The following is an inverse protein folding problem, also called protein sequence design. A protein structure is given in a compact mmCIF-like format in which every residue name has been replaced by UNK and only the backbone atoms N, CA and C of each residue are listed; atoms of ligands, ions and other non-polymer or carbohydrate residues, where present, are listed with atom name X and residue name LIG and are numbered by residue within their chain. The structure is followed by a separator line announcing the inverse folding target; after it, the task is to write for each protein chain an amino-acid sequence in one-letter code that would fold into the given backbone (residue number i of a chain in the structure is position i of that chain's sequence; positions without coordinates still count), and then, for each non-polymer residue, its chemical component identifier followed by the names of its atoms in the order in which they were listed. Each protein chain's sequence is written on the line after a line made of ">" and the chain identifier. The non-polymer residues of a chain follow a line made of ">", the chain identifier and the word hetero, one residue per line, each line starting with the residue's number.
data_IF_206684506351
#
_entry.id   IF_206684506351
#
_cell.length_a   1.000
_cell.length_b   1.000
_cell.length_c   1.000
_cell.angle_alpha   90.00
_cell.angle_beta   90.00
_cell.angle_gamma   90.00
#
_symmetry.space_group_name_H-M   'P 1'
#
loop_
_entity.id
_entity.type
_entity.pdbx_description
1 polymer ?
#
# COMPACT_ATOMS: atom_id res chain seq x y z
N UNK A 1 19.74 4.89 -3.44
CA UNK A 1 20.43 6.08 -4.26
C UNK A 1 19.83 7.60 -3.85
N UNK A 2 20.50 8.29 -3.49
CA UNK A 2 20.39 9.52 -2.93
C UNK A 2 20.92 10.78 -3.56
N UNK A 3 19.80 11.91 -3.54
CA UNK A 3 20.04 12.70 -3.95
C UNK A 3 20.98 14.23 -3.74
N UNK A 4 21.99 15.24 -3.80
CA UNK A 4 22.56 16.10 -3.22
C UNK A 4 21.82 17.47 -3.70
N UNK A 5 21.08 18.30 -3.12
CA UNK A 5 20.50 19.37 -3.82
C UNK A 5 21.23 20.63 -2.77
N UNK A 6 21.73 21.73 -3.57
CA UNK A 6 22.28 22.96 -3.33
C UNK A 6 20.91 23.65 -2.59
N UNK A 7 21.09 23.64 -0.91
CA UNK A 7 19.82 24.29 -0.15
C UNK A 7 20.01 25.79 -0.42
N UNK A 8 20.34 26.28 -1.43
CA UNK A 8 20.19 28.22 -1.62
C UNK A 8 19.45 27.94 -3.07
N UNK A 9 19.87 26.88 -4.20
CA UNK A 9 18.98 27.34 -5.54
C UNK A 9 17.89 26.13 -5.50
N UNK A 10 17.94 25.38 -4.41
CA UNK A 10 17.10 24.05 -5.24
C UNK A 10 17.22 22.90 -6.04
N UNK A 11 18.63 23.31 -6.51
CA UNK A 11 19.26 22.43 -7.91
C UNK A 11 19.63 20.94 -7.55
N UNK A 12 19.39 20.00 -7.95
CA UNK A 12 20.26 18.94 -7.40
C UNK A 12 21.72 19.33 -8.43
N UNK A 13 22.84 18.68 -7.79
CA UNK A 13 24.33 18.77 -7.79
C UNK A 13 24.74 17.72 -8.58
N UNK A 14 24.13 16.04 -7.94
CA UNK A 14 25.08 14.83 -7.83
C UNK A 14 23.34 13.96 -7.39
N UNK A 15 23.68 13.11 -7.71
CA UNK A 15 23.33 11.59 -7.53
C UNK A 15 24.20 10.82 -7.28
N UNK A 16 24.65 9.89 -5.94
CA UNK A 16 25.19 8.51 -5.20
C UNK A 16 24.64 7.35 -5.26
N UNK A 17 24.94 6.35 -4.92
CA UNK A 17 24.62 5.18 -5.24
C UNK A 17 25.54 4.12 -4.29
N UNK A 18 24.96 3.94 -3.17
CA UNK A 18 25.86 3.07 -2.21
C UNK A 18 26.04 1.56 -2.83
N UNK A 19 27.34 1.40 -2.05
CA UNK A 19 28.09 -0.02 -3.44
C UNK A 19 27.67 -0.83 -2.39
N UNK A 20 27.89 -2.01 -2.88
CA UNK A 20 27.97 -3.47 -2.07
C UNK A 20 27.90 -3.45 -0.05
N UNK A 21 29.33 -2.61 -0.01
CA UNK A 21 29.15 -2.20 1.46
C UNK A 21 28.72 -1.32 1.86
N UNK A 22 27.44 -0.30 1.08
CA UNK A 22 26.45 0.30 2.00
C UNK A 22 27.69 2.02 1.81
N UNK A 23 28.86 2.01 0.72
CA UNK A 23 28.93 3.00 0.79
C UNK A 23 29.23 3.72 -0.29
N UNK A 24 28.97 5.10 -0.11
CA UNK A 24 29.04 6.30 -1.35
C UNK A 24 29.32 7.67 -1.34
N UNK A 25 29.95 8.05 -2.09
CA UNK A 25 31.05 9.21 -2.30
C UNK A 25 30.20 10.03 -3.75
N UNK A 26 29.89 11.47 -3.01
CA UNK A 26 29.83 12.73 -4.09
C UNK A 26 31.49 12.81 -5.28
N UNK A 27 31.08 13.80 -6.29
CA UNK A 27 32.20 14.36 -6.71
C UNK A 27 32.29 15.34 -5.98
N UNK A 28 33.34 16.33 -6.03
CA UNK A 28 33.94 17.19 -5.53
C UNK A 28 32.81 18.50 -5.47
N UNK A 29 32.59 18.59 -4.69
CA UNK A 29 31.18 20.37 -4.75
C UNK A 29 32.01 21.77 -4.09
N UNK A 30 31.03 22.59 -4.94
CA UNK A 30 31.55 23.84 -4.10
C UNK A 30 31.05 24.37 -2.95
N UNK A 31 31.82 24.94 -2.60
CA UNK A 31 31.60 25.50 -0.63
C UNK A 31 30.11 25.97 -0.64
N UNK A 32 29.01 25.35 0.07
CA UNK A 32 28.05 25.94 0.24
C UNK A 32 27.00 25.06 1.28
N UNK A 33 25.52 25.46 1.03
CA UNK A 33 24.88 24.28 2.10
C UNK A 33 24.36 23.66 0.87
N UNK A 34 24.18 22.46 1.30
CA UNK A 34 23.91 20.93 1.04
C UNK A 34 22.97 20.37 1.97
N UNK A 35 21.47 19.92 1.15
CA UNK A 35 20.97 18.78 1.36
C UNK A 35 20.70 17.38 0.73
N UNK A 36 21.68 16.34 1.26
CA UNK A 36 21.21 15.02 1.16
C UNK A 36 19.87 14.58 1.32
N UNK A 37 19.17 13.84 0.47
CA UNK A 37 17.96 12.97 0.48
C UNK A 37 18.00 11.48 -0.25
N UNK A 38 17.59 10.77 0.63
CA UNK A 38 17.32 9.05 -0.29
C UNK A 38 15.94 9.82 -1.16
N UNK A 39 16.19 9.14 -2.63
CA UNK A 39 15.41 8.84 -3.09
C UNK A 39 15.05 7.70 -4.16
N UNK A 40 15.96 6.69 -3.56
CA UNK A 40 15.45 5.21 -3.81
C UNK A 40 16.22 4.42 -3.11
N UNK A 41 14.83 3.79 -2.30
CA UNK A 41 15.46 2.35 -1.35
C UNK A 41 15.66 1.26 -2.13
N UNK A 42 16.31 0.06 -1.76
CA UNK A 42 16.83 -1.02 -2.82
C UNK A 42 15.37 -1.46 -2.29
N UNK A 43 15.04 -2.60 -3.12
CA UNK A 43 13.88 -3.91 -3.02
C UNK A 43 13.69 -3.99 -1.26
N UNK A 44 12.36 -4.30 -1.00
CA UNK A 44 12.35 -4.69 0.39
C UNK A 44 12.71 -4.03 1.42
N UNK A 45 12.98 -2.20 1.36
CA UNK A 45 13.14 -1.41 2.36
C UNK A 45 12.81 -0.33 2.16
N UNK A 46 12.11 0.44 2.63
CA UNK A 46 11.66 1.45 3.07
C UNK A 46 12.59 3.14 2.57
N UNK A 47 12.35 3.42 1.69
CA UNK A 47 12.67 4.75 1.60
C UNK A 47 13.17 5.48 3.18
N UNK A 48 13.87 6.30 3.42
CA UNK A 48 14.13 6.66 4.02
C UNK A 48 13.88 8.51 4.36
N UNK A 49 12.96 9.37 4.72
CA UNK A 49 12.73 10.26 4.53
C UNK A 49 13.40 11.64 4.96
N UNK A 50 14.30 11.22 5.99
CA UNK A 50 14.90 12.14 6.37
C UNK A 50 16.45 12.69 5.31
N UNK A 51 15.87 13.36 5.53
CA UNK A 51 16.85 15.11 4.91
C UNK A 51 18.40 15.73 5.83
N UNK A 52 19.10 15.07 5.60
CA UNK A 52 20.58 15.61 5.90
C UNK A 52 20.94 17.29 5.75
N UNK A 53 20.92 18.12 6.48
CA UNK A 53 21.73 19.66 5.99
C UNK A 53 23.30 19.27 6.49
N UNK A 54 23.93 19.58 5.21
CA UNK A 54 25.52 19.87 5.14
C UNK A 54 25.65 21.05 4.68
N UNK A 55 27.02 21.29 5.20
CA UNK A 55 27.52 22.74 4.85
C UNK A 55 29.19 22.49 4.72
N UNK A 56 29.53 22.44 3.59
CA UNK A 56 30.75 23.21 2.71
C UNK A 56 31.84 23.97 3.41
N UNK A 57 32.61 24.16 4.05
CA UNK A 57 32.96 25.70 4.47
C UNK A 57 34.27 25.92 3.63
N UNK A 58 35.29 24.40 3.10
CA UNK A 58 36.41 24.96 3.52
C UNK A 58 37.58 23.94 2.55
N UNK A 59 37.89 24.21 1.32
CA UNK A 59 38.07 23.19 0.02
C UNK A 59 39.21 22.18 1.07
N UNK A 60 38.87 20.55 0.42
CA UNK A 60 39.24 19.49 0.88
C UNK A 60 38.12 18.96 1.89
N UNK A 61 37.36 19.93 2.41
CA UNK A 61 36.11 19.47 3.60
C UNK A 61 35.70 17.60 3.35
N UNK A 62 35.24 16.99 4.14
CA UNK A 62 35.00 15.41 4.00
C UNK A 62 34.06 15.40 4.75
N UNK A 63 32.59 15.35 4.44
CA UNK A 63 31.82 15.63 5.52
C UNK A 63 31.07 13.68 5.27
N UNK A 64 31.21 12.91 6.77
CA UNK A 64 30.49 11.76 6.29
C UNK A 64 29.02 11.43 6.86
N UNK A 65 28.20 10.91 6.62
CA UNK A 65 26.83 10.70 7.16
C UNK A 65 26.64 9.49 7.13
N UNK A 66 25.38 8.77 7.91
CA UNK A 66 25.18 7.48 8.16
C UNK A 66 23.63 7.32 8.22
N UNK A 67 23.26 7.25 7.30
CA UNK A 67 21.60 6.60 6.94
C UNK A 67 21.01 5.10 7.50
N UNK A 68 19.92 5.17 7.51
CA UNK A 68 19.67 3.54 8.03
C UNK A 68 18.18 3.25 7.50
N UNK A 69 18.10 2.26 6.74
CA UNK A 69 16.98 1.48 5.97
C UNK A 69 16.22 1.23 7.28
N UNK A 70 14.68 0.75 6.80
CA UNK A 70 13.96 -0.23 7.62
C UNK A 70 13.90 -0.81 6.73
N UNK A 71 13.58 -2.41 7.14
CA UNK A 71 12.87 -3.46 6.32
C UNK A 71 11.59 -3.14 5.76
N UNK A 72 10.74 -3.45 4.68
CA UNK A 72 9.70 -3.44 4.29
C UNK A 72 9.05 -4.80 4.84
N UNK A 73 7.76 -4.64 5.79
CA UNK A 73 7.13 -5.50 6.21
C UNK A 73 6.08 -5.80 5.57
N UNK A 74 5.20 -6.76 4.78
CA UNK A 74 4.23 -7.22 4.38
C UNK A 74 3.07 -7.77 5.16
N UNK A 75 1.90 -7.37 5.35
CA UNK A 75 0.98 -8.54 5.76
C UNK A 75 -0.62 -7.27 5.70
N UNK A 76 -1.22 -8.54 5.55
CA UNK A 76 -3.09 -8.08 5.95
C UNK A 76 -3.40 -9.30 6.47
N UNK A 77 -4.49 -8.59 7.76
CA UNK A 77 -5.58 -9.26 8.35
C UNK A 77 -7.06 -9.41 7.68
N UNK A 78 -7.47 -10.42 7.73
CA UNK A 78 -8.73 -10.39 7.44
C UNK A 78 -9.90 -11.37 8.55
N UNK A 79 -10.67 -10.70 8.70
CA UNK A 79 -11.12 -11.26 10.17
C UNK A 79 -13.14 -11.57 9.61
N UNK A 80 -13.90 -12.28 9.66
CA UNK A 80 -15.41 -12.16 9.37
C UNK A 80 -15.92 -13.26 10.82
N UNK A 81 -16.94 -12.12 10.80
CA UNK A 81 -17.67 -12.37 11.95
C UNK A 81 -19.11 -12.44 11.41
N UNK A 82 -19.83 -13.24 12.19
CA UNK A 82 -21.30 -13.57 12.09
C UNK A 82 -22.00 -14.25 13.24
N UNK A 83 -23.37 -14.90 13.02
CA UNK A 83 -24.18 -15.37 13.75
C UNK A 83 -23.87 -16.93 13.80
N UNK A 84 -23.38 -17.17 15.16
CA UNK A 84 -23.24 -18.69 15.39
C UNK A 84 -24.04 -19.59 14.63
N UNK A 85 -25.27 -19.20 15.13
CA UNK A 85 -26.50 -20.15 14.49
C UNK A 85 -27.33 -19.68 14.05
N UNK A 86 -28.43 -19.63 12.77
CA UNK A 86 -29.35 -19.07 12.83
C UNK A 86 -30.37 -20.95 12.16
N UNK A 87 -31.54 -20.18 12.51
CA UNK A 87 -32.57 -21.05 12.12
C UNK A 87 -32.71 -21.27 10.51
N UNK A 88 -33.07 -22.09 9.90
CA UNK A 88 -33.66 -22.53 8.40
C UNK A 88 -34.68 -21.32 8.43
N UNK A 89 -34.62 -19.95 7.14
CA UNK A 89 -35.04 -19.42 6.38
C UNK A 89 -34.99 -18.06 7.55
N UNK A 90 -34.32 -17.88 8.42
CA UNK A 90 -33.58 -16.69 8.79
C UNK A 90 -32.63 -15.77 8.07
N UNK A 91 -32.25 -14.83 8.63
CA UNK A 91 -31.39 -13.87 7.78
C UNK A 91 -30.33 -13.98 8.79
N UNK A 92 -28.65 -14.05 8.09
CA UNK A 92 -27.27 -13.99 9.03
C UNK A 92 -26.69 -13.34 7.78
N UNK A 93 -25.93 -12.28 8.84
CA UNK A 93 -25.09 -11.41 8.46
C UNK A 93 -23.70 -11.34 8.49
N UNK A 94 -23.16 -11.29 7.69
CA UNK A 94 -21.50 -11.45 8.49
C UNK A 94 -20.88 -10.20 7.94
N UNK A 95 -19.79 -9.79 8.70
CA UNK A 95 -19.01 -8.31 8.59
C UNK A 95 -17.99 -8.96 8.68
N UNK A 96 -17.35 -8.77 7.33
CA UNK A 96 -16.18 -8.53 6.80
C UNK A 96 -15.06 -7.51 7.54
N UNK A 97 -13.59 -7.50 8.20
CA UNK A 97 -12.73 -6.54 8.63
C UNK A 97 -11.52 -6.69 7.57
N UNK A 98 -11.04 -6.24 6.47
CA UNK A 98 -9.70 -6.18 5.98
C UNK A 98 -9.03 -4.94 6.28
N UNK A 99 -7.80 -5.19 6.84
CA UNK A 99 -6.68 -4.18 7.31
C UNK A 99 -5.41 -4.57 6.70
N UNK A 100 -4.56 -3.28 6.05
CA UNK A 100 -3.16 -3.62 5.80
C UNK A 100 -2.58 -3.37 7.31
N UNK A 101 -1.91 -4.16 7.41
CA UNK A 101 -1.06 -4.75 8.60
C UNK A 101 0.40 -4.21 8.09
N UNK A 102 1.06 -3.76 7.04
CA UNK A 102 2.07 -3.65 6.43
C UNK A 102 2.66 -2.54 6.93
N UNK A 103 3.90 -2.27 7.07
CA UNK A 103 4.69 -1.09 7.71
C UNK A 103 4.70 -0.03 6.12
N UNK A 104 4.05 -0.62 5.13
CA UNK A 104 3.87 -0.12 3.99
C UNK A 104 3.02 0.10 2.96
N UNK A 105 2.90 1.03 2.16
CA UNK A 105 1.51 0.77 1.52
C UNK A 105 1.20 -0.07 0.42
N UNK A 106 0.31 -0.78 0.16
CA UNK A 106 0.10 -1.75 -0.63
C UNK A 106 0.04 -1.26 -2.21
N UNK A 107 0.50 -1.64 -3.13
CA UNK A 107 0.35 -1.33 -4.67
C UNK A 107 -0.79 -2.13 -4.70
N UNK A 108 -0.92 -3.12 -4.67
CA UNK A 108 -2.78 -3.86 -5.00
C UNK A 108 -3.06 -5.08 -4.23
N UNK A 109 -4.02 -5.09 -3.84
CA UNK A 109 -4.71 -6.03 -2.99
C UNK A 109 -6.13 -6.79 -3.59
N UNK A 110 -6.45 -8.04 -3.06
CA UNK A 110 -7.19 -8.75 -3.43
C UNK A 110 -7.44 -9.36 -2.16
N UNK A 111 -8.62 -9.92 -2.16
CA UNK A 111 -9.44 -10.72 -1.28
C UNK A 111 -10.86 -11.22 -1.54
N UNK A 112 -10.83 -12.32 -1.43
CA UNK A 112 -11.99 -13.57 -1.57
C UNK A 112 -12.97 -13.89 -0.46
N UNK A 113 -14.04 -14.51 -0.68
CA UNK A 113 -14.75 -14.91 0.36
C UNK A 113 -15.44 -15.79 -0.29
N UNK A 114 -15.95 -16.99 0.11
CA UNK A 114 -16.45 -18.14 -0.63
C UNK A 114 -18.02 -18.37 0.52
N UNK A 115 -18.69 -17.80 -0.16
CA UNK A 115 -20.47 -18.46 -0.15
C UNK A 115 -21.04 -19.63 0.19
N UNK A 116 -21.24 -20.41 1.40
CA UNK A 116 -21.50 -21.57 1.02
C UNK A 116 -22.53 -21.62 0.75
N UNK A 117 -23.12 -21.64 -0.41
CA UNK A 117 -24.84 -21.49 -1.48
C UNK A 117 -25.27 -22.92 -0.97
N UNK A 118 -25.16 -23.76 -1.01
CA UNK A 118 -25.83 -24.94 -0.71
C UNK A 118 -26.54 -24.55 1.13
N UNK A 119 -26.36 -23.70 1.68
CA UNK A 119 -26.69 -23.58 2.76
C UNK A 119 -27.46 -21.65 3.20
N UNK A 120 -26.95 -21.45 2.52
CA UNK A 120 -26.86 -19.55 2.31
C UNK A 120 -27.23 -19.17 0.80
N UNK A 121 -27.84 -18.06 1.07
CA UNK A 121 -28.05 -17.32 -0.52
C UNK A 121 -28.24 -16.07 -0.09
N UNK A 122 -26.58 -15.44 -0.71
CA UNK A 122 -26.40 -14.02 -0.38
C UNK A 122 -27.40 -12.89 -1.03
N UNK A 123 -28.18 -11.68 0.01
CA UNK A 123 -28.97 -11.37 -0.72
C UNK A 123 -28.40 -9.35 -1.05
N UNK A 124 -27.63 -9.40 -0.23
CA UNK A 124 -27.01 -7.69 -0.24
C UNK A 124 -25.74 -8.05 0.30
N UNK A 125 -24.75 -7.10 -0.72
CA UNK A 125 -23.40 -6.86 -0.04
C UNK A 125 -23.48 -5.34 0.40
N UNK A 126 -23.06 -5.08 1.27
CA UNK A 126 -22.58 -3.46 1.58
C UNK A 126 -21.22 -3.36 1.93
N UNK A 127 -20.41 -2.51 1.26
CA UNK A 127 -18.95 -2.06 0.96
C UNK A 127 -18.36 -1.74 2.21
N UNK A 128 -19.05 -1.05 3.22
CA UNK A 128 -18.24 -0.16 3.88
C UNK A 128 -17.61 1.10 3.57
N UNK A 129 -16.60 1.24 4.34
CA UNK A 129 -15.64 2.65 4.06
C UNK A 129 -14.72 2.34 4.56
N UNK A 130 -13.42 2.65 3.86
CA UNK A 130 -11.94 2.81 4.24
C UNK A 130 -11.36 4.08 4.13
N UNK A 131 -10.05 4.06 5.42
CA UNK A 131 -9.55 5.52 5.57
C UNK A 131 -8.74 5.24 4.32
N UNK A 132 -8.23 5.02 3.61
CA UNK A 132 -7.30 5.23 2.23
C UNK A 132 -8.40 5.17 1.00
N UNK A 133 -8.48 6.52 0.29
CA UNK A 133 -8.43 6.88 -0.74
C UNK A 133 -8.46 6.32 -2.50
N UNK A 134 -8.67 5.11 -2.40
CA UNK A 134 -8.38 4.25 -3.67
C UNK A 134 -9.24 3.82 -4.36
N UNK A 135 -9.29 3.12 -5.43
CA UNK A 135 -10.60 3.00 -6.48
C UNK A 135 -10.26 1.30 -6.33
N UNK A 136 -11.76 0.58 -6.34
CA UNK A 136 -11.75 -0.57 -6.34
C UNK A 136 -12.58 -1.03 -7.57
N UNK A 137 -12.94 -2.41 -7.56
CA UNK A 137 -14.01 -3.49 -8.03
C UNK A 137 -14.29 -4.84 -7.12
N UNK A 138 -15.01 -4.74 -7.33
CA UNK A 138 -15.97 -5.85 -6.95
C UNK A 138 -16.29 -7.11 -8.24
N UNK A 139 -15.62 -8.22 -7.82
CA UNK A 139 -16.22 -9.26 -8.57
C UNK A 139 -16.52 -10.47 -8.19
N UNK A 140 -17.78 -11.17 -8.91
CA UNK A 140 -18.28 -12.06 -8.32
C UNK A 140 -17.81 -13.39 -9.39
N UNK A 141 -18.32 -15.03 -8.95
CA UNK A 141 -18.07 -16.06 -9.27
C UNK A 141 -19.04 -17.07 -9.07
N UNK A 142 -20.11 -17.81 -10.05
CA UNK A 142 -21.00 -18.53 -9.63
C UNK A 142 -20.55 -20.20 -10.23
N UNK A 143 -20.98 -21.07 -10.10
CA UNK A 143 -20.76 -22.36 -10.89
C UNK A 143 -21.32 -22.37 -12.48
N UNK A 144 -21.88 -21.13 -12.34
CA UNK A 144 -22.48 -21.07 -14.12
C UNK A 144 -21.12 -20.42 -14.69
N UNK A 145 -20.16 -20.11 -14.44
CA UNK A 145 -19.16 -19.06 -14.79
C UNK A 145 -17.77 -19.74 -14.70
N UNK A 146 -17.26 -19.58 -15.79
CA UNK A 146 -16.11 -19.96 -16.51
C UNK A 146 -14.60 -19.21 -15.19
N UNK A 147 -15.27 -17.89 -15.49
CA UNK A 147 -14.51 -16.93 -14.75
C UNK A 147 -15.07 -15.42 -14.22
N UNK A 148 -14.30 -15.01 -13.46
CA UNK A 148 -15.22 -13.78 -12.27
C UNK A 148 -15.62 -12.90 -13.63
N UNK A 149 -16.94 -12.24 -13.02
CA UNK A 149 -17.74 -11.44 -13.41
C UNK A 149 -17.65 -10.04 -12.79
N UNK A 150 -17.76 -8.88 -13.04
CA UNK A 150 -17.52 -7.96 -13.00
C UNK A 150 -18.97 -7.31 -12.14
N UNK A 151 -19.44 -7.09 -10.63
CA UNK A 151 -20.25 -6.54 -10.10
C UNK A 151 -20.24 -4.97 -9.88
N UNK A 152 -19.38 -4.29 -9.82
CA UNK A 152 -19.47 -2.81 -9.70
C UNK A 152 -17.79 -2.57 -9.74
N UNK A 153 -17.46 -1.56 -10.76
CA UNK A 153 -16.44 -1.01 -10.91
C UNK A 153 -16.14 0.61 -10.68
N UNK A 154 -15.06 1.22 -10.59
CA UNK A 154 -15.21 2.16 -9.79
C UNK A 154 -15.27 3.12 -8.89
N UNK A 155 -15.49 1.97 -7.46
CA UNK A 155 -16.02 2.58 -6.77
C UNK A 155 -14.74 2.78 -6.01
N UNK A 156 -14.96 4.00 -5.06
CA UNK A 156 -14.34 5.00 -4.39
C UNK A 156 -14.57 3.97 -2.72
N UNK A 157 -12.95 3.68 -2.25
CA UNK A 157 -13.25 3.27 -0.19
C UNK A 157 -13.77 4.48 0.35
N UNK A 158 -13.80 5.43 -0.10
CA UNK A 158 -14.15 6.79 0.95
C UNK A 158 -15.54 6.31 0.73
N UNK A 159 -16.46 6.02 -0.21
CA UNK A 159 -18.05 5.70 0.19
C UNK A 159 -18.48 4.34 0.58
N UNK A 160 -19.64 4.54 0.78
CA UNK A 160 -20.47 2.86 1.55
C UNK A 160 -21.31 2.97 0.09
N UNK A 161 -21.38 1.80 -0.67
CA UNK A 161 -22.15 0.95 -1.59
C UNK A 161 -23.43 -0.27 -0.78
N UNK A 162 -24.23 -0.59 -1.31
CA UNK A 162 -25.20 -1.39 -1.39
C UNK A 162 -25.62 -1.98 -2.56
N UNK A 163 -25.36 -3.22 -2.50
CA UNK A 163 -25.43 -3.97 -4.01
C UNK A 163 -26.83 -4.96 -3.63
N UNK A 164 -27.80 -5.27 -4.17
CA UNK A 164 -28.93 -6.57 -4.39
C UNK A 164 -28.28 -7.72 -5.16
N UNK A 165 -27.88 -8.77 -4.52
CA UNK A 165 -27.65 -10.11 -5.20
C UNK A 165 -28.68 -11.07 -5.52
N UNK A 166 -29.83 -10.55 -4.93
CA UNK A 166 -30.35 -11.29 -5.46
C UNK A 166 -31.13 -11.83 -7.33
N UNK A 167 -30.49 -10.55 -8.05
CA UNK A 167 -30.26 -11.00 -9.39
C UNK A 167 -29.01 -11.98 -9.97
N UNK A 168 -28.05 -12.30 -9.16
CA UNK A 168 -27.23 -13.14 -9.85
C UNK A 168 -28.21 -15.03 -9.66
N UNK A 169 -27.48 -15.45 -10.19
CA UNK A 169 -28.13 -16.93 -10.60
C UNK A 169 -27.09 -17.54 -9.84
N UNK A 170 -27.73 -18.14 -9.25
CA UNK A 170 -26.96 -18.88 -7.60
C UNK A 170 -27.23 -20.59 -7.75
N UNK A 171 -26.71 -21.06 -7.80
CA UNK A 171 -26.27 -22.78 -7.46
C UNK A 171 -25.16 -23.28 -6.83
#
# INVERSE_FOLDING_TARGET
>A
VYEIVNARSGKVVDYITTDARGVAASKPLPLTRYQLREVTAPAYWQLDPTVHDVTLEYPGQIIKLSAYDKPSSLGVSITKRGNAQVMAGQSMRYDLTVANTSNVPLESFFWHDKIPYDVARPTTLTTGTYSARLNYRILYKTNYNASYQVLASNLLTSNNYSFALNAIPMQ
#
